data_IF_235206445380
#
_entry.id   IF_235206445380
#
_cell.length_a   1.000
_cell.length_b   1.000
_cell.length_c   1.000
_cell.angle_alpha   90.00
_cell.angle_beta   90.00
_cell.angle_gamma   90.00
#
_symmetry.space_group_name_H-M   'P 1'
#
loop_
_entity.id
_entity.type
_entity.pdbx_description
1 polymer ?
#
# COMPACT_ATOMS: atom_id res chain seq x y z
N UNK A 1 4.03 -21.28 -42.58
CA UNK A 1 2.90 -19.95 -42.99
C UNK A 1 3.45 -19.13 -41.45
N UNK A 2 3.91 -17.89 -41.92
CA UNK A 2 4.25 -16.98 -40.69
C UNK A 2 2.96 -16.45 -40.27
N UNK A 3 2.33 -15.98 -38.84
CA UNK A 3 0.86 -15.33 -38.62
C UNK A 3 1.73 -14.16 -38.41
N UNK A 4 1.52 -13.02 -39.15
CA UNK A 4 2.04 -11.65 -38.56
C UNK A 4 0.85 -11.53 -37.51
N UNK A 5 1.23 -11.35 -36.27
CA UNK A 5 0.38 -11.09 -35.07
C UNK A 5 1.11 -9.09 -34.93
N UNK A 6 -0.33 -8.54 -35.51
CA UNK A 6 -0.28 -7.09 -35.33
C UNK A 6 -1.24 -6.65 -34.62
N UNK A 7 -1.45 -7.60 -33.58
CA UNK A 7 -2.45 -7.05 -32.34
C UNK A 7 -1.51 -5.70 -31.78
N UNK A 8 -1.93 -4.89 -32.29
CA UNK A 8 -0.76 -3.82 -31.24
C UNK A 8 -1.77 -3.80 -29.93
N UNK A 9 -1.27 -4.05 -29.11
CA UNK A 9 -1.62 -3.27 -27.70
C UNK A 9 -1.87 -2.64 -27.30
N UNK A 10 -3.21 -1.77 -27.98
CA UNK A 10 -3.50 -0.67 -27.19
C UNK A 10 -3.98 -1.20 -25.76
N UNK A 11 -2.20 -0.93 -25.01
CA UNK A 11 -2.26 -1.00 -23.47
C UNK A 11 -3.45 0.44 -23.39
N UNK A 12 -4.43 -0.46 -22.34
CA UNK A 12 -4.80 0.59 -21.31
C UNK A 12 -3.67 0.21 -20.32
N UNK A 13 -2.34 0.82 -20.35
CA UNK A 13 -1.77 1.34 -18.99
C UNK A 13 -2.73 2.01 -18.35
N UNK A 14 -3.13 1.45 -17.54
CA UNK A 14 -4.45 1.81 -16.86
C UNK A 14 -3.92 3.21 -16.45
N UNK A 15 -4.94 4.29 -16.51
CA UNK A 15 -5.15 6.05 -16.09
C UNK A 15 -4.16 5.94 -15.23
N UNK A 16 -4.84 5.32 -13.93
CA UNK A 16 -3.74 5.62 -12.32
C UNK A 16 -1.94 5.35 -12.82
N UNK A 17 -1.61 4.51 -13.73
CA UNK A 17 -0.29 4.46 -13.51
C UNK A 17 0.32 5.92 -13.94
N UNK A 18 -0.69 6.46 -14.59
CA UNK A 18 0.16 7.69 -15.43
C UNK A 18 -0.14 8.90 -14.45
N UNK A 19 -1.48 9.07 -13.73
CA UNK A 19 -1.39 9.55 -12.72
C UNK A 19 -0.31 9.28 -11.12
N UNK A 20 -0.30 8.38 -10.98
CA UNK A 20 0.75 8.19 -9.60
C UNK A 20 2.37 8.81 -9.77
N UNK A 21 2.96 8.18 -11.38
CA UNK A 21 3.82 8.59 -12.04
C UNK A 21 4.10 10.11 -12.07
N UNK A 22 2.74 10.79 -12.20
CA UNK A 22 3.16 12.16 -12.72
C UNK A 22 3.23 13.24 -11.10
N UNK A 23 2.63 12.25 -10.05
CA UNK A 23 2.49 12.79 -8.80
C UNK A 23 3.88 12.55 -8.68
N UNK A 24 4.34 11.49 -8.29
CA UNK A 24 5.65 10.70 -7.93
C UNK A 24 6.65 12.28 -8.34
N UNK A 25 6.69 12.26 -9.95
CA UNK A 25 7.57 13.03 -10.92
C UNK A 25 7.41 15.02 -10.05
N UNK A 26 6.03 15.40 -9.80
CA UNK A 26 5.80 16.38 -8.65
C UNK A 26 6.37 16.19 -7.63
N UNK A 27 6.14 15.55 -7.08
CA UNK A 27 7.05 15.40 -5.31
C UNK A 27 8.44 15.23 -5.46
N UNK A 28 9.05 14.38 -6.39
CA UNK A 28 10.27 14.73 -6.79
C UNK A 28 11.34 16.04 -6.77
N UNK A 29 9.97 16.67 -7.62
CA UNK A 29 11.14 18.09 -8.55
C UNK A 29 10.69 18.98 -6.99
N UNK A 30 9.39 19.24 -6.63
CA UNK A 30 8.87 20.33 -6.16
C UNK A 30 9.52 20.40 -4.75
N UNK A 31 9.02 19.43 -4.30
CA UNK A 31 9.99 18.69 -2.37
C UNK A 31 11.34 19.83 -2.39
N UNK A 32 12.35 18.97 -2.70
CA UNK A 32 13.60 19.81 -2.80
C UNK A 32 13.93 21.13 -3.01
N UNK A 33 12.91 21.65 -4.47
CA UNK A 33 13.01 23.23 -4.28
C UNK A 33 12.50 23.92 -3.54
N UNK A 34 11.10 23.59 -2.74
CA UNK A 34 10.33 23.93 -1.68
C UNK A 34 11.51 24.18 -0.85
N UNK A 35 12.21 23.04 -0.16
CA UNK A 35 13.41 23.16 0.85
C UNK A 35 14.26 23.83 0.67
N UNK A 36 14.98 23.95 -0.48
CA UNK A 36 15.63 24.86 -0.75
C UNK A 36 15.61 26.20 -0.22
N UNK A 37 14.23 26.71 -0.95
CA UNK A 37 13.82 28.14 -0.98
C UNK A 37 13.66 28.51 0.44
N UNK A 38 13.01 27.29 1.19
CA UNK A 38 12.89 27.27 2.67
C UNK A 38 14.57 27.76 3.80
N UNK A 39 14.92 26.87 3.15
CA UNK A 39 16.92 27.60 4.03
C UNK A 39 16.85 28.58 3.57
N UNK A 40 16.99 28.86 2.03
CA UNK A 40 17.34 30.22 1.98
C UNK A 40 16.75 31.39 2.92
N UNK A 41 16.05 31.24 3.15
CA UNK A 41 15.29 32.02 4.03
C UNK A 41 15.03 32.62 4.93
N UNK A 42 15.55 30.89 5.88
CA UNK A 42 15.04 30.46 7.25
C UNK A 42 16.16 29.34 7.53
N UNK A 43 17.24 29.58 7.82
CA UNK A 43 18.20 28.21 8.06
C UNK A 43 18.27 27.52 9.50
N UNK A 44 17.30 28.32 10.19
CA UNK A 44 17.21 27.79 11.49
C UNK A 44 15.82 26.57 11.80
N UNK A 45 15.31 26.54 10.34
CA UNK A 45 13.68 25.89 10.34
C UNK A 45 14.07 24.51 10.29
N UNK A 46 13.35 24.05 10.61
CA UNK A 46 13.17 22.38 10.75
C UNK A 46 12.21 22.03 9.46
N UNK A 47 13.23 20.87 8.46
CA UNK A 47 13.45 19.34 9.21
C UNK A 47 14.99 19.24 9.45
N UNK A 48 15.69 20.30 9.56
CA UNK A 48 16.81 20.47 9.97
C UNK A 48 17.37 19.71 11.20
N UNK A 49 17.01 18.51 11.35
CA UNK A 49 18.08 17.43 12.31
C UNK A 49 19.75 17.57 12.45
N UNK A 50 20.00 17.96 11.12
CA UNK A 50 21.11 18.32 11.05
C UNK A 50 21.59 19.44 11.39
N UNK A 51 21.17 20.65 11.12
CA UNK A 51 21.72 22.13 11.20
C UNK A 51 21.23 22.09 12.88
N UNK A 52 20.45 21.94 13.72
CA UNK A 52 20.07 22.27 15.14
C UNK A 52 21.23 21.15 15.52
N UNK A 53 22.03 20.07 15.36
CA UNK A 53 23.27 20.10 15.86
C UNK A 53 24.60 20.44 15.73
N UNK A 54 24.66 21.21 14.66
CA UNK A 54 25.73 21.81 13.61
C UNK A 54 25.56 23.78 14.40
N UNK A 55 24.51 24.19 14.40
CA UNK A 55 24.30 25.41 14.81
C UNK A 55 23.62 25.66 15.87
N UNK A 56 23.72 26.13 16.97
CA UNK A 56 22.91 26.96 17.69
C UNK A 56 22.58 28.54 17.74
N UNK A 57 21.11 27.95 17.00
CA UNK A 57 20.42 29.18 16.61
C UNK A 57 19.67 29.31 18.13
N UNK A 58 19.47 30.03 18.55
CA UNK A 58 19.10 31.16 19.69
C UNK A 58 17.32 31.55 19.64
N UNK A 59 17.39 31.57 18.16
CA UNK A 59 15.85 32.05 17.76
C UNK A 59 15.86 31.87 15.92
N UNK A 60 14.46 31.81 15.69
CA UNK A 60 14.28 31.27 13.90
C UNK A 60 14.76 32.13 13.24
N UNK A 61 15.03 33.55 13.43
CA UNK A 61 15.67 34.80 12.74
C UNK A 61 16.97 34.99 12.94
N UNK A 62 17.81 34.37 14.16
CA UNK A 62 19.01 34.12 14.29
C UNK A 62 19.71 33.82 13.32
N UNK A 63 19.41 34.34 12.25
CA UNK A 63 20.72 33.42 11.05
C UNK A 63 21.71 34.43 10.80
N UNK A 64 22.82 33.07 11.09
CA UNK A 64 24.36 33.71 11.03
C UNK A 64 24.24 34.81 9.41
N UNK A 65 24.70 36.06 9.09
CA UNK A 65 24.66 37.02 8.27
C UNK A 65 25.78 36.60 7.19
N UNK A 66 26.17 35.08 7.31
CA UNK A 66 27.15 34.17 6.29
C UNK A 66 25.81 33.57 5.16
N UNK A 67 26.11 34.39 3.97
CA UNK A 67 25.58 33.90 2.96
C UNK A 67 25.65 32.44 2.53
N UNK A 68 26.85 32.27 2.62
CA UNK A 68 27.55 30.89 2.13
C UNK A 68 27.33 30.16 2.78
N UNK A 69 27.03 29.88 3.96
CA UNK A 69 26.87 28.48 5.03
C UNK A 69 25.51 28.68 4.58
N UNK A 70 24.44 29.25 4.80
CA UNK A 70 23.20 29.01 4.66
C UNK A 70 23.23 28.89 3.14
N UNK A 71 23.65 28.68 1.92
CA UNK A 71 23.49 28.43 0.44
C UNK A 71 24.34 27.09 0.29
N UNK A 72 25.11 26.77 1.27
CA UNK A 72 25.66 25.17 1.62
C UNK A 72 24.54 24.38 2.40
N UNK A 73 24.10 24.98 3.39
CA UNK A 73 22.78 24.45 3.90
C UNK A 73 21.92 24.10 3.48
N UNK A 74 21.18 24.62 2.18
CA UNK A 74 20.50 24.51 1.79
C UNK A 74 20.58 23.58 0.49
N UNK A 75 21.53 23.62 -0.03
CA UNK A 75 22.28 22.44 -0.76
C UNK A 75 21.84 20.95 -0.20
N UNK A 76 22.16 21.77 0.68
CA UNK A 76 22.40 19.67 1.29
C UNK A 76 21.31 19.85 2.13
N UNK A 77 20.27 20.58 2.20
CA UNK A 77 18.81 19.94 2.59
C UNK A 77 17.93 19.28 1.60
N UNK A 78 18.46 20.06 0.27
CA UNK A 78 18.08 20.02 -0.89
C UNK A 78 17.67 18.53 -1.58
N UNK A 79 19.03 18.31 -1.60
CA UNK A 79 19.83 16.94 -1.59
C UNK A 79 19.03 15.93 -0.47
N UNK A 80 18.95 15.90 0.86
CA UNK A 80 18.40 15.33 1.13
C UNK A 80 17.15 15.24 1.24
N UNK A 81 16.52 16.36 1.04
CA UNK A 81 15.17 15.79 0.47
C UNK A 81 14.76 15.04 -0.70
N UNK A 82 15.47 15.18 -1.54
CA UNK A 82 15.57 14.53 -2.93
C UNK A 82 15.86 13.03 -3.07
N UNK A 83 16.81 12.47 -1.69
CA UNK A 83 17.52 11.10 -1.38
C UNK A 83 16.26 10.68 -1.13
N UNK A 84 15.41 11.48 0.09
CA UNK A 84 14.13 10.85 0.99
C UNK A 84 12.83 10.39 -0.33
N UNK A 85 12.59 11.63 -0.66
CA UNK A 85 11.28 11.69 -1.91
C UNK A 85 11.79 10.50 -2.71
N UNK A 86 13.01 10.67 -3.22
CA UNK A 86 13.09 9.14 -4.23
C UNK A 86 13.33 8.09 -3.86
N UNK A 87 14.00 8.20 -3.22
CA UNK A 87 13.76 6.62 -2.04
C UNK A 87 12.58 6.08 -1.63
N UNK A 88 11.77 6.95 -1.03
CA UNK A 88 10.15 6.39 -1.22
C UNK A 88 9.38 6.41 -1.75
N UNK A 89 9.26 7.26 -3.15
CA UNK A 89 8.64 6.97 -4.23
C UNK A 89 9.07 5.83 -4.71
N UNK A 90 10.50 5.39 -4.73
CA UNK A 90 10.82 3.72 -5.55
C UNK A 90 10.76 2.93 -4.59
N UNK A 91 10.21 2.99 -3.39
CA UNK A 91 9.70 1.83 -2.37
C UNK A 91 8.59 1.83 -2.44
N UNK A 92 7.48 2.67 -2.73
CA UNK A 92 6.19 2.91 -3.53
C UNK A 92 5.52 1.99 -4.47
N UNK A 93 6.29 2.22 -5.58
CA UNK A 93 6.03 1.57 -6.87
C UNK A 93 6.48 -0.02 -6.80
N UNK A 94 7.91 0.07 -5.98
CA UNK A 94 8.59 -1.27 -6.64
C UNK A 94 7.43 -2.17 -5.41
N UNK A 95 7.49 -1.90 -4.10
CA UNK A 95 6.67 -2.56 -3.43
C UNK A 95 5.25 -2.82 -3.39
N UNK A 96 4.52 -1.91 -4.26
CA UNK A 96 2.93 -1.98 -4.50
C UNK A 96 2.84 -2.17 -5.99
N UNK A 97 3.12 -1.27 -6.50
CA UNK A 97 2.65 -1.44 -8.44
C UNK A 97 3.13 -2.24 -8.79
N UNK A 98 4.29 -2.88 -8.51
CA UNK A 98 4.93 -3.80 -9.23
C UNK A 98 4.10 -5.02 -9.19
N UNK A 99 3.84 -5.38 -7.66
CA UNK A 99 3.51 -7.05 -7.51
C UNK A 99 1.85 -6.97 -8.19
N UNK A 100 1.04 -5.87 -7.66
CA UNK A 100 -0.60 -5.63 -8.67
C UNK A 100 -0.24 -5.67 -9.94
N UNK A 101 0.43 -5.52 -10.45
CA UNK A 101 0.75 -5.46 -12.05
C UNK A 101 0.73 -6.79 -12.91
N UNK A 102 2.22 -7.46 -11.92
CA UNK A 102 2.38 -9.10 -12.35
C UNK A 102 1.23 -9.91 -11.86
N UNK A 103 0.37 -9.70 -10.54
CA UNK A 103 -0.75 -10.29 -10.54
C UNK A 103 -1.76 -10.19 -11.71
N UNK A 104 -1.96 -8.79 -12.18
CA UNK A 104 -2.90 -8.50 -13.07
C UNK A 104 -2.68 -9.18 -14.69
N UNK A 105 -1.19 -9.26 -14.98
CA UNK A 105 -0.41 -9.65 -16.17
C UNK A 105 -0.75 -11.11 -16.47
N UNK A 106 -0.37 -11.72 -15.10
CA UNK A 106 -0.56 -13.03 -15.07
C UNK A 106 -1.51 -13.67 -15.37
N UNK A 107 -2.65 -12.80 -14.53
CA UNK A 107 -4.15 -13.58 -14.56
C UNK A 107 -4.84 -13.47 -16.10
N UNK A 108 -4.09 -12.23 -16.65
CA UNK A 108 -4.39 -11.92 -18.29
C UNK A 108 -4.27 -12.91 -19.65
N UNK A 109 -2.97 -13.58 -19.19
CA UNK A 109 -2.51 -14.71 -19.85
C UNK A 109 -3.55 -15.47 -19.49
N UNK A 110 -3.22 -15.86 -18.27
CA UNK A 110 -4.28 -17.34 -17.81
C UNK A 110 -5.48 -17.43 -18.44
N UNK A 111 -6.29 -16.38 -18.56
CA UNK A 111 -7.55 -16.32 -19.21
C UNK A 111 -7.54 -16.71 -20.68
N UNK A 112 -6.12 -15.96 -21.26
CA UNK A 112 -6.20 -16.26 -22.84
C UNK A 112 -5.59 -17.62 -22.75
N UNK A 113 -4.97 -18.19 -22.31
CA UNK A 113 -4.20 -19.85 -22.32
C UNK A 113 -5.83 -20.81 -22.41
N UNK A 114 -6.78 -20.41 -21.50
CA UNK A 114 -7.66 -20.98 -20.85
C UNK A 114 -8.92 -21.22 -22.50
N UNK A 115 -8.69 -20.10 -22.96
CA UNK A 115 -9.71 -19.71 -24.22
C UNK A 115 -9.00 -20.13 -25.31
N UNK A 116 -7.91 -20.28 -25.39
CA UNK A 116 -7.07 -20.71 -26.69
C UNK A 116 -7.28 -22.06 -26.74
N UNK A 117 -7.80 -23.28 -25.74
CA UNK A 117 -8.09 -24.24 -26.31
C UNK A 117 -6.48 -25.74 -26.31
N UNK A 118 -5.42 -24.84 -25.74
CA UNK A 118 -4.45 -25.46 -25.91
C UNK A 118 -4.15 -26.24 -24.68
N UNK A 119 -3.13 -27.63 -25.54
CA UNK A 119 -2.87 -28.69 -24.86
C UNK A 119 -1.88 -29.09 -23.52
N UNK A 120 -1.79 -27.99 -22.93
CA UNK A 120 -1.01 -27.92 -21.55
C UNK A 120 -1.52 -27.10 -20.41
N UNK A 121 -2.97 -28.17 -19.99
CA UNK A 121 -3.77 -27.28 -19.09
C UNK A 121 -3.10 -27.95 -17.62
N UNK A 122 -2.48 -28.59 -17.96
CA UNK A 122 -1.97 -29.72 -16.57
C UNK A 122 -0.68 -28.15 -15.78
N UNK A 123 0.21 -27.58 -16.74
CA UNK A 123 1.15 -26.45 -16.58
C UNK A 123 1.06 -25.67 -16.39
N UNK A 124 -0.37 -25.05 -16.85
CA UNK A 124 -1.16 -24.03 -16.43
C UNK A 124 -1.77 -23.87 -15.16
N UNK A 125 -2.51 -24.58 -15.25
CA UNK A 125 -3.01 -24.98 -13.26
C UNK A 125 -1.43 -24.97 -12.35
N UNK A 126 -0.52 -25.61 -12.50
CA UNK A 126 0.77 -25.25 -11.61
C UNK A 126 0.93 -24.26 -11.20
N UNK A 127 0.92 -23.44 -12.30
CA UNK A 127 1.25 -21.95 -12.35
C UNK A 127 0.51 -21.55 -11.78
N UNK A 128 -1.11 -21.66 -12.11
CA UNK A 128 -2.43 -20.65 -11.20
C UNK A 128 -2.25 -21.21 -10.07
N UNK A 129 -1.89 -22.41 -9.20
CA UNK A 129 -1.93 -22.68 -8.07
C UNK A 129 -0.13 -21.93 -7.10
N UNK A 130 0.11 -21.97 -7.75
CA UNK A 130 1.59 -21.25 -7.65
C UNK A 130 1.30 -19.61 -7.19
N UNK A 131 0.59 -19.15 -8.44
CA UNK A 131 0.32 -17.62 -8.29
C UNK A 131 -0.93 -17.38 -7.03
N UNK A 132 -1.80 -17.95 -7.04
CA UNK A 132 -2.81 -18.19 -5.65
C UNK A 132 -2.29 -18.36 -4.60
N UNK A 133 -1.16 -19.08 -3.97
CA UNK A 133 -0.38 -18.60 -3.20
C UNK A 133 0.48 -17.88 -2.81
N UNK A 134 1.30 -17.27 -3.99
CA UNK A 134 1.78 -15.88 -3.65
C UNK A 134 0.84 -15.07 -3.80
N UNK A 135 -0.43 -14.82 -4.22
CA UNK A 135 -1.16 -13.54 -4.07
C UNK A 135 -1.81 -14.05 -2.53
N UNK A 136 -2.08 -15.19 -2.03
CA UNK A 136 -2.23 -14.87 -0.73
C UNK A 136 -1.30 -14.33 0.55
N UNK A 137 0.13 -15.02 0.06
CA UNK A 137 1.05 -14.73 1.11
C UNK A 137 1.60 -13.38 1.22
N UNK A 138 1.16 -12.78 -0.10
CA UNK A 138 1.58 -11.61 -0.48
C UNK A 138 -0.26 -10.64 0.40
N UNK A 139 -1.02 -10.89 0.35
CA UNK A 139 -2.37 -10.93 1.01
C UNK A 139 -2.18 -10.60 2.34
N UNK A 140 -1.53 -12.37 3.30
CA UNK A 140 -1.63 -12.29 3.83
C UNK A 140 -0.20 -11.08 4.91
N UNK A 141 0.95 -11.02 4.28
CA UNK A 141 2.06 -10.54 5.02
C UNK A 141 1.67 -8.48 4.68
N UNK A 142 0.55 -8.46 3.77
CA UNK A 142 0.42 -6.79 3.36
C UNK A 142 -1.04 -6.58 4.54
N UNK A 143 -1.82 -7.48 4.59
CA UNK A 143 -3.18 -7.01 5.40
C UNK A 143 -2.85 -6.89 6.88
N UNK A 144 -2.16 -7.56 7.51
CA UNK A 144 -1.53 -7.92 8.86
C UNK A 144 -0.71 -6.87 9.82
N UNK A 145 0.67 -6.78 9.05
CA UNK A 145 1.85 -5.64 9.81
C UNK A 145 1.38 -4.47 9.10
N UNK A 146 1.17 -4.57 7.59
CA UNK A 146 2.17 -3.44 7.02
C UNK A 146 1.36 -2.29 6.34
N UNK A 147 -0.45 -2.94 6.58
CA UNK A 147 -1.04 -1.79 5.98
C UNK A 147 -0.94 -0.69 7.39
N UNK A 148 -1.60 -1.30 8.71
CA UNK A 148 -1.49 -0.67 9.71
C UNK A 148 -0.26 0.62 10.31
N UNK A 149 1.06 -0.51 9.74
CA UNK A 149 1.98 0.58 9.93
C UNK A 149 2.25 1.57 8.90
N UNK A 150 1.81 1.04 7.85
CA UNK A 150 2.42 2.33 6.65
C UNK A 150 0.56 3.89 6.96
N UNK A 151 -0.23 2.84 7.23
CA UNK A 151 -1.20 3.86 7.46
C UNK A 151 -0.87 4.91 9.32
N UNK A 152 -0.15 4.04 10.19
CA UNK A 152 0.18 4.35 11.26
C UNK A 152 1.46 5.57 10.96
N UNK A 153 2.42 4.82 10.00
CA UNK A 153 3.50 6.09 9.76
C UNK A 153 3.05 7.41 9.15
N UNK A 154 2.01 7.57 8.16
CA UNK A 154 1.16 8.49 7.39
C UNK A 154 0.94 9.62 8.47
N UNK A 155 -0.03 9.06 9.50
CA UNK A 155 -0.51 9.50 10.37
C UNK A 155 -0.25 11.08 11.21
N UNK A 156 1.25 9.88 11.73
CA UNK A 156 2.06 10.20 12.53
C UNK A 156 2.67 11.76 11.81
N UNK A 157 3.36 11.57 10.45
CA UNK A 157 3.96 12.52 9.83
C UNK A 157 2.47 13.73 9.41
N UNK A 158 1.68 12.98 9.39
CA UNK A 158 0.45 14.49 9.09
C UNK A 158 -0.03 15.33 10.57
N UNK A 159 0.53 14.64 11.35
CA UNK A 159 -0.25 14.89 12.70
C UNK A 159 0.94 15.98 13.21
N UNK A 160 2.24 15.63 13.06
CA UNK A 160 3.49 15.90 13.44
C UNK A 160 3.78 17.25 12.43
N UNK A 161 3.35 17.71 11.12
CA UNK A 161 3.15 18.51 10.04
C UNK A 161 2.15 19.49 10.67
N UNK A 162 1.00 18.82 11.10
CA UNK A 162 -0.44 19.86 11.66
C UNK A 162 0.56 20.32 12.89
N UNK A 163 0.74 19.77 13.80
CA UNK A 163 1.16 20.44 14.92
C UNK A 163 2.02 22.00 14.61
N UNK A 164 2.87 21.14 14.05
CA UNK A 164 3.73 22.40 13.75
C UNK A 164 3.36 23.32 13.18
N UNK A 165 2.68 23.49 12.19
CA UNK A 165 1.61 24.23 11.58
C UNK A 165 0.99 25.28 12.48
N UNK A 166 0.18 24.96 13.18
CA UNK A 166 -0.77 24.95 14.25
C UNK A 166 0.67 26.13 15.34
N UNK A 167 1.18 25.05 16.05
CA UNK A 167 2.18 25.98 16.98
C UNK A 167 3.01 26.96 16.33
N UNK A 168 3.19 27.28 15.02
CA UNK A 168 3.70 28.12 14.73
C UNK A 168 3.21 29.03 13.94
N UNK A 169 1.81 29.52 14.66
CA UNK A 169 0.70 30.23 13.72
C UNK A 169 1.06 31.79 13.05
N UNK A 170 1.45 31.79 14.84
CA UNK A 170 2.14 33.75 14.69
C UNK A 170 3.08 33.91 14.28
N UNK A 171 3.66 33.37 13.92
CA UNK A 171 5.25 33.60 13.46
C UNK A 171 5.59 33.19 11.81
N UNK A 172 4.85 32.26 11.54
CA UNK A 172 5.12 31.78 10.14
C UNK A 172 4.95 32.70 9.16
N UNK A 173 6.41 32.75 7.90
CA UNK A 173 5.94 33.23 6.38
C UNK A 173 5.18 32.37 5.72
N UNK A 174 4.48 33.12 4.90
CA UNK A 174 3.50 32.54 3.57
C UNK A 174 4.08 31.15 3.21
N UNK A 175 5.01 31.17 2.79
CA UNK A 175 6.06 29.97 1.64
C UNK A 175 5.93 28.88 2.92
N UNK A 176 6.30 28.56 3.73
CA UNK A 176 6.28 27.52 5.09
C UNK A 176 4.63 26.83 4.96
N UNK A 177 3.47 28.02 5.36
CA UNK A 177 2.39 27.34 5.29
C UNK A 177 2.26 26.60 3.52
N UNK A 178 2.50 27.24 2.88
CA UNK A 178 2.39 27.16 1.22
C UNK A 178 3.48 25.33 1.13
N UNK A 179 4.17 25.42 1.44
CA UNK A 179 5.11 24.24 2.07
C UNK A 179 4.40 22.76 2.44
N UNK A 180 3.89 23.17 3.70
CA UNK A 180 3.11 21.97 4.53
C UNK A 180 1.66 21.78 3.70
N UNK A 181 0.89 22.88 3.03
CA UNK A 181 -0.45 22.67 2.52
C UNK A 181 0.03 21.54 1.35
N UNK A 182 1.18 22.10 0.40
CA UNK A 182 1.41 20.91 -1.00
C UNK A 182 1.52 19.48 0.20
N UNK A 183 2.48 19.02 0.82
CA UNK A 183 2.95 18.08 1.65
C UNK A 183 1.45 16.99 2.35
N UNK A 184 0.81 17.99 2.76
CA UNK A 184 -0.67 17.43 3.20
C UNK A 184 -1.61 16.87 1.54
N UNK A 185 -1.50 18.17 1.09
CA UNK A 185 -2.30 17.56 -0.71
C UNK A 185 -1.73 15.70 -1.04
N UNK A 186 -0.07 16.40 -0.72
CA UNK A 186 0.78 15.13 -1.60
C UNK A 186 0.24 13.49 -0.47
N UNK A 187 -0.10 13.80 0.88
CA UNK A 187 -0.03 12.75 1.86
C UNK A 187 -1.45 12.16 1.41
N UNK A 188 -2.54 13.00 1.05
CA UNK A 188 -3.92 12.87 1.06
C UNK A 188 -3.75 12.25 -0.41
N UNK A 189 -3.54 12.43 -1.32
CA UNK A 189 -3.67 12.01 -2.39
C UNK A 189 -2.57 10.37 -2.57
N UNK A 190 -1.91 9.86 -2.32
CA UNK A 190 -1.12 8.96 -1.75
C UNK A 190 -1.95 7.86 -1.03
N UNK A 191 -2.43 8.61 -0.07
CA UNK A 191 -3.61 7.62 0.92
C UNK A 191 -4.81 7.25 0.09
N UNK A 192 -5.65 8.30 -0.83
CA UNK A 192 -6.52 7.90 -1.43
C UNK A 192 -6.13 7.18 -2.59
N UNK A 193 -5.01 7.09 -3.22
CA UNK A 193 -4.33 6.00 -4.20
C UNK A 193 -4.54 4.73 -3.39
N UNK A 194 -3.56 4.98 -2.67
CA UNK A 194 -3.09 3.62 -2.10
C UNK A 194 -4.29 3.42 -1.95
N UNK A 195 -5.29 3.45 -1.01
CA UNK A 195 -6.76 2.54 -0.84
C UNK A 195 -7.58 2.20 -1.82
N UNK A 196 -7.62 3.14 -2.90
CA UNK A 196 -8.42 2.14 -4.07
C UNK A 196 -7.81 1.27 -5.04
N UNK A 197 -5.95 1.18 -5.27
CA UNK A 197 -5.43 0.33 -5.72
C UNK A 197 -5.44 -0.79 -5.08
N UNK A 198 -5.30 -1.03 -3.39
CA UNK A 198 -5.64 -2.30 -2.70
C UNK A 198 -6.85 -2.59 -2.37
N UNK A 199 -8.15 -1.93 -2.44
CA UNK A 199 -9.66 -2.84 -2.22
C UNK A 199 -9.76 -2.97 -4.19
N UNK A 200 -9.49 -2.75 -5.06
CA UNK A 200 -9.38 -3.04 -6.16
C UNK A 200 -9.53 -4.82 -6.60
N UNK A 201 -8.41 -5.29 -6.24
CA UNK A 201 -8.43 -6.81 -6.12
C UNK A 201 -9.06 -7.55 -5.55
N UNK A 202 -10.14 -6.78 -3.95
CA UNK A 202 -11.03 -7.63 -3.54
C UNK A 202 -12.40 -7.52 -3.96
N UNK A 203 -13.07 -6.51 -4.78
CA UNK A 203 -13.90 -6.43 -5.20
C UNK A 203 -14.31 -6.67 -6.62
N UNK A 204 -13.42 -7.35 -7.25
CA UNK A 204 -13.42 -7.71 -8.62
C UNK A 204 -13.87 -9.74 -7.96
N UNK A 205 -13.43 -10.06 -7.08
CA UNK A 205 -13.44 -11.63 -6.73
C UNK A 205 -14.93 -11.75 -6.22
N UNK A 206 -15.55 -10.49 -5.91
CA UNK A 206 -16.68 -11.35 -5.14
C UNK A 206 -17.64 -10.97 -6.41
N UNK A 207 -17.63 -9.89 -7.29
CA UNK A 207 -18.32 -10.05 -8.11
C UNK A 207 -18.07 -10.65 -9.89
N UNK A 208 -17.25 -11.38 -9.43
CA UNK A 208 -17.20 -12.69 -10.33
C UNK A 208 -17.35 -13.44 -9.91
N UNK A 209 -17.72 -14.09 -8.94
CA UNK A 209 -18.04 -15.00 -7.98
C UNK A 209 -19.83 -15.39 -7.81
N UNK A 210 -20.49 -14.07 -8.24
CA UNK A 210 -21.64 -14.36 -8.51
C UNK A 210 -21.77 -14.63 -10.25
N UNK A 211 -22.00 -15.71 -10.74
CA UNK A 211 -22.15 -15.86 -12.23
C UNK A 211 -23.57 -15.82 -12.30
N UNK A 212 -24.59 -14.29 -13.09
CA UNK A 212 -26.01 -13.69 -13.04
C UNK A 212 -26.90 -14.81 -14.37
N UNK A 213 -26.10 -15.65 -14.89
CA UNK A 213 -26.64 -16.89 -15.81
C UNK A 213 -26.07 -18.31 -15.52
N UNK A 214 -25.19 -18.26 -14.71
CA UNK A 214 -25.09 -19.82 -14.30
C UNK A 214 -25.72 -20.61 -12.82
N UNK A 215 -26.81 -20.30 -12.60
CA UNK A 215 -27.67 -21.43 -11.56
C UNK A 215 -27.76 -22.38 -12.26
N UNK A 216 -28.14 -22.52 -14.11
CA UNK A 216 -28.64 -24.00 -14.16
C UNK A 216 -27.61 -24.78 -14.65
N UNK A 217 -26.31 -24.85 -14.99
CA UNK A 217 -25.19 -25.62 -16.06
C UNK A 217 -23.36 -25.67 -15.23
N UNK A 218 -22.83 -24.98 -14.41
CA UNK A 218 -22.08 -25.16 -13.44
C UNK A 218 -21.64 -24.65 -12.54
N UNK A 219 -22.77 -25.67 -11.35
CA UNK A 219 -22.96 -25.06 -9.85
C UNK A 219 -21.68 -26.95 -9.68
N UNK A 220 -20.88 -27.31 -10.20
CA UNK A 220 -20.62 -28.81 -9.70
C UNK A 220 -18.47 -28.70 -10.13
N UNK A 221 -18.31 -27.51 -10.37
CA UNK A 221 -16.47 -28.11 -10.77
C UNK A 221 -15.69 -27.13 -9.95
N UNK A 222 -16.16 -25.94 -9.42
CA UNK A 222 -15.23 -26.07 -8.35
C UNK A 222 -15.28 -26.08 -6.43
N UNK A 223 -16.83 -26.59 -6.28
CA UNK A 223 -16.97 -27.07 -4.92
C UNK A 223 -16.39 -28.63 -4.74
N UNK A 224 -16.07 -29.42 -5.86
CA UNK A 224 -15.70 -30.43 -6.01
C UNK A 224 -14.12 -30.40 -5.51
N UNK A 225 -12.92 -29.16 -6.27
CA UNK A 225 -11.68 -29.12 -5.78
C UNK A 225 -11.41 -29.04 -4.53
N UNK A 226 -12.66 -28.09 -3.56
CA UNK A 226 -11.80 -28.51 -2.60
C UNK A 226 -12.56 -29.61 -1.38
N UNK A 227 -13.23 -30.14 -2.13
CA UNK A 227 -14.09 -31.14 -1.40
C UNK A 227 -13.43 -32.69 -1.90
N UNK A 228 -12.69 -33.03 -2.65
CA UNK A 228 -12.05 -34.07 -3.38
C UNK A 228 -10.32 -34.10 -2.45
N UNK A 229 -9.91 -32.64 -1.96
CA UNK A 229 -8.94 -33.13 -0.97
C UNK A 229 -9.10 -33.83 0.59
N UNK A 230 -10.33 -33.51 0.61
CA UNK A 230 -10.65 -33.67 1.87
C UNK A 230 -11.20 -35.59 2.50
N UNK A 231 -11.08 -35.68 1.32
CA UNK A 231 -11.98 -37.10 1.08
C UNK A 231 -10.95 -38.47 0.89
N UNK A 232 -9.08 -38.02 0.71
CA UNK A 232 -8.55 -39.17 0.36
C UNK A 232 -7.32 -39.07 1.50
N UNK A 233 -7.74 -38.58 2.50
CA UNK A 233 -7.00 -39.03 3.37
C UNK A 233 -7.73 -40.18 4.53
N UNK A 234 -7.57 -41.12 4.25
CA UNK A 234 -7.35 -42.26 5.43
C UNK A 234 -6.84 -42.82 5.63
N UNK A 235 -6.33 -43.06 7.07
CA UNK A 235 -4.69 -42.98 7.83
C UNK A 235 -4.50 -45.07 7.65
N UNK A 236 -3.17 -45.10 7.16
CA UNK A 236 -2.65 -46.15 7.59
C UNK A 236 -1.04 -45.58 8.17
N UNK A 237 -0.67 -46.26 9.30
CA UNK A 237 0.31 -46.50 9.96
C UNK A 237 1.55 -45.82 9.99
N UNK A 238 1.76 -45.14 11.08
CA UNK A 238 3.10 -45.22 12.19
C UNK A 238 4.14 -44.65 10.93
N UNK A 239 4.93 -43.90 11.30
CA UNK A 239 6.17 -43.19 11.59
C UNK A 239 6.58 -41.69 12.84
N UNK A 240 7.23 -42.60 13.99
CA UNK A 240 7.39 -40.84 14.33
C UNK A 240 8.27 -39.70 13.42
N UNK A 241 7.67 -38.56 13.74
CA UNK A 241 8.68 -37.48 13.28
C UNK A 241 8.38 -36.52 14.60
N UNK A 242 9.33 -36.57 16.06
CA UNK A 242 9.48 -35.30 16.78
C UNK A 242 9.63 -34.33 15.41
N UNK A 243 8.70 -33.30 15.70
CA UNK A 243 9.24 -31.64 15.30
C UNK A 243 9.21 -31.21 16.67
N UNK A 244 9.99 -30.26 17.01
CA UNK A 244 10.08 -29.70 18.66
C UNK A 244 8.81 -28.79 19.03
N UNK A 245 8.27 -29.14 19.62
CA UNK A 245 7.24 -27.60 20.49
C UNK A 245 8.08 -26.84 20.07
N UNK A 246 7.68 -25.46 20.61
CA UNK A 246 7.57 -24.58 20.56
C UNK A 246 6.58 -24.01 20.99
N UNK A 247 6.30 -24.38 22.19
CA UNK A 247 4.65 -23.87 23.07
C UNK A 247 4.87 -22.29 23.64
N UNK A 248 4.12 -21.80 22.62
CA UNK A 248 3.53 -20.30 23.21
C UNK A 248 1.83 -20.71 23.67
N UNK A 249 1.63 -21.04 25.10
CA UNK A 249 0.56 -21.45 25.39
C UNK A 249 0.26 -19.93 26.06
N UNK A 250 -0.83 -19.07 24.99
CA UNK A 250 -2.21 -18.70 26.20
C UNK A 250 -2.84 -19.35 26.17
N UNK A 251 -3.86 -19.68 27.52
CA UNK A 251 -4.95 -20.56 28.33
C UNK A 251 -6.21 -19.18 27.69
N UNK A 252 -7.23 -19.80 27.07
CA UNK A 252 -8.50 -19.97 26.41
C UNK A 252 -9.04 -20.64 26.93
N UNK A 253 -10.11 -20.61 27.99
CA UNK A 253 -10.86 -21.72 28.57
C UNK A 253 -11.94 -21.98 28.16
N UNK A 254 -12.55 -22.71 27.57
CA UNK A 254 -14.10 -22.80 26.91
C UNK A 254 -14.73 -22.61 27.40
N UNK A 255 -15.65 -21.84 27.67
CA UNK A 255 -16.85 -21.42 28.28
C UNK A 255 -18.24 -22.19 27.12
N UNK A 256 -19.05 -23.62 27.20
CA UNK A 256 -19.69 -23.92 26.30
C UNK A 256 -20.91 -23.56 26.03
N UNK A 257 -21.27 -22.39 25.11
CA UNK A 257 -22.35 -22.02 24.79
C UNK A 257 -23.12 -22.63 22.86
N UNK A 258 -23.74 -23.05 23.03
CA UNK A 258 -24.57 -23.59 21.61
C UNK A 258 -25.28 -22.59 21.15
N UNK A 259 -25.06 -21.57 20.66
CA UNK A 259 -25.63 -20.71 20.10
C UNK A 259 -25.32 -20.37 18.21
N UNK A 260 -26.45 -20.82 17.75
CA UNK A 260 -26.75 -20.86 15.93
C UNK A 260 -26.03 -20.05 15.25
N UNK A 261 -25.32 -20.50 14.73
CA UNK A 261 -23.80 -19.93 13.94
C UNK A 261 -25.08 -19.91 12.45
N UNK A 262 -25.71 -18.47 12.79
CA UNK A 262 -26.42 -17.62 11.41
C UNK A 262 -24.54 -16.44 10.92
N UNK A 263 -24.95 -17.83 9.44
CA UNK A 263 -23.40 -17.69 9.14
C UNK A 263 -23.77 -15.84 9.06
N UNK A 264 -22.82 -14.90 9.65
CA UNK A 264 -22.86 -13.37 9.39
C UNK A 264 -21.48 -13.16 8.15
N UNK A 265 -22.46 -12.69 7.12
CA UNK A 265 -21.08 -12.01 5.98
C UNK A 265 -20.16 -11.38 6.59
N UNK A 266 -19.04 -11.93 6.59
CA UNK A 266 -17.52 -11.26 7.01
C UNK A 266 -17.60 -9.86 6.11
N UNK A 267 -18.02 -9.72 5.28
CA UNK A 267 -18.59 -8.56 4.31
C UNK A 267 -18.57 -7.42 4.90
N UNK A 268 -20.28 -7.63 5.90
CA UNK A 268 -20.37 -6.21 6.55
C UNK A 268 -19.36 -5.93 7.85
N UNK A 269 -18.38 -6.65 8.31
CA UNK A 269 -17.55 -5.68 9.48
C UNK A 269 -16.77 -5.17 8.75
N UNK A 270 -16.64 -5.37 7.32
CA UNK A 270 -15.43 -3.83 6.94
C UNK A 270 -15.86 -2.80 6.57
N UNK A 271 -17.32 -2.69 5.87
CA UNK A 271 -17.97 -1.69 5.74
C UNK A 271 -18.26 -0.85 7.07
N UNK A 272 -18.22 -1.63 7.95
CA UNK A 272 -18.72 -0.72 8.98
C UNK A 272 -17.58 -0.27 9.61
N UNK A 273 -16.26 -0.55 9.48
CA UNK A 273 -15.15 -0.59 10.28
C UNK A 273 -14.73 0.56 9.33
N UNK A 274 -14.80 1.40 8.17
CA UNK A 274 -14.49 2.57 7.30
C UNK A 274 -15.55 3.18 7.66
N UNK A 275 -16.44 3.11 8.17
CA UNK A 275 -17.62 4.36 8.06
C UNK A 275 -16.59 4.99 9.75
N UNK A 276 -16.70 3.98 10.57
CA UNK A 276 -16.01 4.50 12.15
C UNK A 276 -14.52 4.90 12.05
N UNK A 277 -13.69 4.75 10.91
CA UNK A 277 -12.31 5.07 11.08
C UNK A 277 -12.81 6.27 9.60
N UNK A 278 -13.43 7.03 9.50
CA UNK A 278 -13.86 7.88 8.60
C UNK A 278 -14.50 9.13 9.64
N UNK A 279 -15.32 8.80 10.74
CA UNK A 279 -15.35 9.32 12.33
C UNK A 279 -14.37 9.80 13.18
N UNK A 280 -13.74 8.26 12.97
CA UNK A 280 -12.34 9.05 13.81
C UNK A 280 -11.69 10.11 13.42
N UNK A 281 -10.65 10.05 11.97
CA UNK A 281 -10.66 11.00 11.42
C UNK A 281 -11.56 12.61 11.11
N UNK A 282 -12.31 12.69 11.28
CA UNK A 282 -13.17 13.74 11.55
C UNK A 282 -13.26 14.21 12.78
N UNK A 283 -13.20 13.55 13.87
CA UNK A 283 -12.98 14.07 15.46
C UNK A 283 -11.15 14.46 15.71
N UNK A 284 -10.22 13.72 15.06
CA UNK A 284 -8.56 13.89 15.07
C UNK A 284 -8.79 15.22 14.99
N UNK A 285 -9.39 15.81 13.56
CA UNK A 285 -9.77 17.30 12.79
C UNK A 285 -10.08 18.24 13.65
N UNK A 286 -10.71 18.17 14.25
CA UNK A 286 -11.52 19.39 15.50
C UNK A 286 -11.22 19.04 16.59
#
# INVERSE_FOLDING_TARGET
>A
MRHKIKLGFRGYVTRYFLGVGLLAIQTIVIEPVGVFFAYLLNPCMPPAFMSMALFPCSGWSDAPKQYWANFILAMFGAYFGALVSSTSVFAMIVLLVYPVEIQLLLLKEFKRGLQSGNRNRTILLRQYRRFQLLSRLHNNVFKDPIMPAVIMVIILIQSTSLYVLVTLGTEITLAILGLFFVVAIDCFIVIQCFFKIMSYPYTRSVKNDIPHNLEDEYGYSNYILVNVERHHRRPSVTSEIRVLDLTYSFPFTPDEETHNLRIRDPCSKYKERDARLLEYFQLLIY
#
